data_IF_683283495693
#
_entry.id   IF_683283495693
#
_cell.length_a   1.000
_cell.length_b   1.000
_cell.length_c   1.000
_cell.angle_alpha   90.00
_cell.angle_beta   90.00
_cell.angle_gamma   90.00
#
_symmetry.space_group_name_H-M   'P 1'
#
loop_
_entity.id
_entity.type
_entity.pdbx_description
1 polymer ?
#
# COMPACT_ATOMS: atom_id res chain seq x y z
N UNK A 1 15.47 -32.99 -21.84
CA UNK A 1 15.62 -32.17 -20.60
C UNK A 1 14.57 -31.09 -20.52
N UNK A 2 13.72 -30.24 -19.97
CA UNK A 2 13.15 -29.40 -19.84
C UNK A 2 11.59 -29.26 -20.87
N UNK A 3 11.06 -29.93 -19.73
CA UNK A 3 9.88 -30.04 -19.90
C UNK A 3 9.27 -28.54 -18.75
N UNK A 4 8.33 -27.46 -19.79
CA UNK A 4 7.97 -26.03 -19.09
C UNK A 4 6.33 -26.13 -19.73
N UNK A 5 5.87 -26.71 -20.02
CA UNK A 5 4.41 -27.09 -20.49
C UNK A 5 3.34 -26.82 -19.31
N UNK A 6 2.77 -25.42 -18.84
CA UNK A 6 0.86 -25.80 -18.28
C UNK A 6 0.81 -23.90 -17.78
N UNK A 7 0.74 -23.55 -19.53
CA UNK A 7 0.15 -22.38 -19.70
C UNK A 7 -1.68 -23.01 -19.19
N UNK A 8 -2.58 -23.38 -18.27
CA UNK A 8 -3.75 -23.04 -18.10
C UNK A 8 -3.77 -21.94 -17.97
N UNK A 9 -4.82 -21.56 -19.27
CA UNK A 9 -5.23 -20.06 -19.27
C UNK A 9 -6.78 -20.04 -18.31
N UNK A 10 -6.81 -19.94 -17.02
CA UNK A 10 -7.65 -19.16 -15.83
C UNK A 10 -8.19 -18.04 -16.31
N UNK A 11 -8.87 -17.88 -17.29
CA UNK A 11 -10.27 -16.45 -17.18
C UNK A 11 -9.93 -15.85 -15.81
N UNK A 12 -9.30 -14.98 -15.80
CA UNK A 12 -9.01 -13.83 -15.07
C UNK A 12 -10.64 -13.41 -15.29
N UNK A 13 -11.17 -12.80 -13.98
CA UNK A 13 -12.11 -12.02 -13.54
C UNK A 13 -11.81 -10.94 -12.80
N UNK A 14 -12.39 -9.64 -13.35
CA UNK A 14 -12.10 -8.01 -12.06
C UNK A 14 -12.89 -8.48 -11.18
N UNK A 15 -12.25 -7.79 -9.86
CA UNK A 15 -12.48 -7.14 -9.11
C UNK A 15 -13.61 -6.26 -9.25
N UNK A 16 -14.98 -6.28 -8.50
CA UNK A 16 -15.94 -5.19 -8.44
C UNK A 16 -15.01 -3.63 -7.64
N UNK A 17 -14.88 -4.05 -7.17
CA UNK A 17 -13.98 -3.23 -5.99
C UNK A 17 -12.70 -2.18 -6.29
N UNK A 18 -11.60 -2.82 -6.72
CA UNK A 18 -10.26 -2.37 -6.93
C UNK A 18 -9.86 -2.85 -8.45
N UNK A 19 -10.77 -3.27 -9.22
CA UNK A 19 -10.62 -3.65 -10.66
C UNK A 19 -9.54 -4.51 -11.51
N UNK A 20 -8.68 -4.53 -10.44
CA UNK A 20 -7.47 -5.52 -10.67
C UNK A 20 -7.93 -7.15 -10.92
N UNK A 21 -7.24 -8.15 -11.88
CA UNK A 21 -7.80 -9.18 -12.65
C UNK A 21 -7.31 -10.67 -11.57
N UNK A 22 -8.01 -11.37 -11.34
CA UNK A 22 -7.61 -12.43 -10.71
C UNK A 22 -8.35 -13.33 -11.38
N UNK A 23 -7.37 -14.63 -11.13
CA UNK A 23 -8.08 -16.02 -11.08
C UNK A 23 -8.90 -16.30 -10.16
N UNK A 24 -10.12 -17.33 -10.71
CA UNK A 24 -10.93 -17.47 -9.33
C UNK A 24 -10.74 -18.13 -8.27
N UNK A 25 -9.35 -18.99 -8.34
CA UNK A 25 -9.02 -19.36 -6.77
C UNK A 25 -8.49 -18.44 -6.23
N UNK A 26 -7.78 -17.24 -6.60
CA UNK A 26 -7.65 -15.87 -5.84
C UNK A 26 -8.63 -14.92 -5.90
N UNK A 27 -9.59 -14.78 -6.66
CA UNK A 27 -10.72 -13.59 -6.18
C UNK A 27 -11.04 -14.27 -5.30
N UNK A 28 -11.90 -15.18 -4.79
CA UNK A 28 -12.79 -15.52 -3.35
C UNK A 28 -11.71 -15.07 -2.32
N UNK A 29 -10.57 -15.35 -2.29
CA UNK A 29 -9.75 -14.30 -1.21
C UNK A 29 -9.77 -13.15 -1.30
N UNK A 30 -9.81 -12.47 -2.60
CA UNK A 30 -9.33 -11.04 -2.97
C UNK A 30 -10.74 -10.27 -2.50
N UNK A 31 -11.73 -11.32 -2.71
CA UNK A 31 -13.31 -9.87 -2.29
C UNK A 31 -13.25 -9.85 -1.02
N UNK A 32 -13.05 -11.00 -0.19
CA UNK A 32 -13.03 -10.78 1.64
C UNK A 32 -12.13 -9.58 1.71
N UNK A 33 -10.66 -9.49 1.50
CA UNK A 33 -9.90 -8.64 1.50
C UNK A 33 -10.50 -7.50 0.68
N UNK A 34 -10.60 -7.04 -0.34
CA UNK A 34 -11.17 -6.33 -0.87
C UNK A 34 -11.86 -5.64 -0.03
N UNK A 35 -13.17 -6.02 0.18
CA UNK A 35 -14.34 -5.14 0.71
C UNK A 35 -14.12 -4.85 2.44
N UNK A 36 -12.88 -5.88 3.02
CA UNK A 36 -11.92 -5.10 4.41
C UNK A 36 -11.61 -3.88 3.84
N UNK A 37 -10.67 -3.58 2.93
CA UNK A 37 -9.81 -2.66 2.57
C UNK A 37 -10.68 -1.37 2.37
N UNK A 38 -11.89 -1.21 1.74
CA UNK A 38 -12.47 -0.35 1.49
C UNK A 38 -13.48 -0.02 2.29
N UNK A 39 -14.10 -0.85 3.14
CA UNK A 39 -14.81 -0.62 4.85
C UNK A 39 -13.96 0.24 5.69
N UNK A 40 -12.89 -0.43 5.51
CA UNK A 40 -11.94 0.61 6.42
C UNK A 40 -11.23 1.21 5.45
N UNK A 41 -11.35 2.48 5.49
CA UNK A 41 -10.45 3.87 5.24
C UNK A 41 -9.39 3.79 6.42
N UNK A 42 -8.69 3.29 6.11
CA UNK A 42 -7.32 3.48 7.14
C UNK A 42 -6.86 4.74 7.17
N UNK A 43 -6.08 5.13 8.29
CA UNK A 43 -5.83 6.39 8.25
C UNK A 43 -4.71 6.54 7.98
N UNK A 44 -4.25 7.74 7.42
CA UNK A 44 -2.72 8.10 6.62
C UNK A 44 -1.75 7.08 7.67
N UNK A 45 -0.97 6.42 7.25
CA UNK A 45 0.27 5.94 8.35
C UNK A 45 0.99 6.95 8.42
N UNK A 46 1.70 7.50 9.47
CA UNK A 46 2.45 8.95 9.65
C UNK A 46 3.67 8.41 10.49
N UNK A 47 4.94 7.73 9.54
CA UNK A 47 6.02 7.54 9.81
C UNK A 47 6.89 8.39 11.03
N UNK A 48 6.23 9.37 10.77
CA UNK A 48 6.69 10.56 11.94
C UNK A 48 6.32 10.15 12.86
N UNK A 49 4.89 10.07 13.21
CA UNK A 49 4.07 9.92 14.71
C UNK A 49 4.63 8.56 15.49
N UNK A 50 4.95 7.44 14.33
CA UNK A 50 5.23 6.15 15.05
C UNK A 50 7.07 6.07 15.41
N UNK A 51 7.73 7.03 14.69
CA UNK A 51 8.65 6.93 15.16
C UNK A 51 8.97 7.72 16.55
N UNK A 52 7.93 9.05 16.80
CA UNK A 52 8.52 9.43 18.41
C UNK A 52 7.32 8.72 18.72
N UNK A 53 6.78 7.92 18.96
CA UNK A 53 6.36 6.97 19.81
C UNK A 53 6.89 6.27 20.81
N UNK A 54 8.04 5.83 19.74
CA UNK A 54 8.71 4.94 20.42
C UNK A 54 10.21 5.13 20.09
N UNK A 55 10.57 6.68 20.48
CA UNK A 55 11.83 7.40 21.14
C UNK A 55 11.49 8.99 21.94
N UNK A 56 12.33 9.14 22.40
CA UNK A 56 12.13 10.22 23.46
C UNK A 56 12.31 11.53 22.35
N UNK A 57 11.54 11.72 21.06
CA UNK A 57 11.91 12.41 20.51
C UNK A 57 10.28 13.23 20.59
N UNK A 58 9.84 14.50 20.81
CA UNK A 58 8.42 14.71 21.01
C UNK A 58 7.89 15.11 19.96
N UNK A 59 6.47 14.35 19.22
CA UNK A 59 5.87 14.87 18.48
C UNK A 59 5.62 16.36 17.68
N UNK A 60 5.81 17.35 18.42
CA UNK A 60 6.26 18.63 17.83
C UNK A 60 7.11 18.99 16.63
N UNK A 61 8.49 18.48 16.85
CA UNK A 61 9.67 18.17 16.49
C UNK A 61 9.27 17.62 15.01
N UNK A 62 8.89 16.52 15.10
CA UNK A 62 8.84 15.43 14.20
C UNK A 62 7.55 16.32 12.79
N UNK A 63 6.60 17.21 13.63
CA UNK A 63 5.43 17.78 12.62
C UNK A 63 6.55 18.93 12.06
N UNK A 64 6.95 19.57 12.99
CA UNK A 64 7.92 20.79 12.27
C UNK A 64 8.67 20.43 11.16
N UNK A 65 9.45 19.50 11.54
CA UNK A 65 10.62 18.86 10.14
C UNK A 65 9.38 18.39 8.64
N UNK A 66 8.57 17.18 9.16
CA UNK A 66 7.68 17.17 8.54
C UNK A 66 6.88 18.67 7.56
N UNK A 67 6.24 19.54 8.16
CA UNK A 67 6.07 21.44 7.44
C UNK A 67 6.94 21.60 6.82
N UNK A 68 8.34 21.45 7.18
CA UNK A 68 9.70 22.39 6.63
C UNK A 68 10.33 21.27 5.24
N UNK A 69 9.89 20.36 5.36
CA UNK A 69 9.75 18.96 4.06
C UNK A 69 9.17 19.95 3.01
N UNK A 70 7.54 19.56 3.65
CA UNK A 70 6.81 20.22 2.29
C UNK A 70 6.95 21.31 2.00
N UNK A 71 7.09 22.61 2.63
CA UNK A 71 7.76 23.73 2.44
C UNK A 71 9.02 23.81 1.43
N UNK A 72 9.83 22.88 1.67
CA UNK A 72 10.89 23.40 0.72
C UNK A 72 11.01 22.44 -0.42
N UNK A 73 9.36 21.53 -0.99
CA UNK A 73 9.58 21.09 -1.91
C UNK A 73 9.75 19.65 -1.93
N UNK A 74 10.58 19.21 -1.27
CA UNK A 74 11.34 17.38 -0.98
C UNK A 74 11.64 16.70 -2.38
N UNK A 75 12.09 18.00 -3.52
CA UNK A 75 12.86 17.26 -4.74
C UNK A 75 14.00 17.75 -4.65
N UNK A 76 15.11 16.69 -3.78
CA UNK A 76 16.15 16.67 -4.04
C UNK A 76 16.64 15.94 -5.70
N UNK A 77 17.39 16.74 -6.16
CA UNK A 77 17.41 15.90 -7.60
C UNK A 77 18.29 14.94 -7.52
N UNK A 78 18.47 13.68 -8.23
CA UNK A 78 19.01 12.81 -8.63
C UNK A 78 20.09 13.01 -8.72
N UNK A 79 21.69 12.67 -8.47
CA UNK A 79 23.03 12.84 -8.89
C UNK A 79 22.59 11.81 -10.40
#
# INVERSE_FOLDING_TARGET
MASAETAKDEQTFPCRICTRRFIKSSLEKHEQACKKLTKMQRKVFDSGKQRALNSDIPINDVRKVQKEREKMGGVFPRP
#
